data_IF_860237955727
#
_entry.id   IF_860237955727
#
_cell.length_a   1.000
_cell.length_b   1.000
_cell.length_c   1.000
_cell.angle_alpha   90.00
_cell.angle_beta   90.00
_cell.angle_gamma   90.00
#
_symmetry.space_group_name_H-M   'P 1'
#
loop_
_entity.id
_entity.type
_entity.pdbx_description
1 polymer ?
#
# COMPACT_ATOMS: atom_id res chain seq x y z
N UNK A 1 10.56 25.90 3.28
CA UNK A 1 9.64 26.08 2.08
C UNK A 1 8.68 24.79 2.75
N UNK A 2 7.30 24.91 2.49
CA UNK A 2 6.88 23.42 2.66
C UNK A 2 6.50 22.69 1.36
N UNK A 3 6.47 21.40 1.60
CA UNK A 3 6.46 21.62 -0.20
C UNK A 3 4.84 21.28 -1.03
N UNK A 4 4.78 22.17 -1.83
CA UNK A 4 3.21 22.53 -2.18
C UNK A 4 3.17 21.20 -3.31
N UNK A 5 1.89 20.68 -3.24
CA UNK A 5 1.22 19.87 -3.80
C UNK A 5 -0.21 19.73 -3.28
N UNK A 6 -0.80 18.57 -4.32
CA UNK A 6 -2.08 18.48 -4.32
C UNK A 6 -2.64 17.43 -3.25
N UNK A 7 -3.80 17.04 -2.42
CA UNK A 7 -3.93 15.92 -1.95
C UNK A 7 -5.09 15.36 -1.79
N UNK A 8 -5.26 14.16 -1.83
CA UNK A 8 -6.81 13.79 -2.07
C UNK A 8 -7.35 12.93 -0.99
N UNK A 9 -8.61 13.14 -0.60
CA UNK A 9 -9.39 12.27 0.34
C UNK A 9 -11.09 11.58 -0.78
N UNK A 10 -10.65 10.35 -1.20
CA UNK A 10 -11.81 9.90 -2.15
C UNK A 10 -12.84 8.72 -1.21
N UNK A 11 -13.79 8.77 -1.23
CA UNK A 11 -15.17 7.94 -1.32
C UNK A 11 -15.66 6.92 -2.09
N UNK A 12 -15.16 5.72 -2.14
CA UNK A 12 -16.61 5.29 -2.86
C UNK A 12 -18.19 4.92 -2.49
N UNK A 13 -18.60 5.26 -1.38
CA UNK A 13 -19.79 5.82 -1.07
C UNK A 13 -20.98 6.42 -1.80
N UNK A 14 -20.81 6.23 -3.05
CA UNK A 14 -21.57 6.71 -4.21
C UNK A 14 -22.74 5.68 -4.65
N UNK A 15 -24.05 6.17 -5.33
CA UNK A 15 -24.58 4.95 -5.61
C UNK A 15 -24.35 4.62 -7.52
N UNK A 16 -23.72 6.04 -8.07
CA UNK A 16 -23.57 6.10 -9.19
C UNK A 16 -22.26 5.65 -10.57
N UNK A 17 -21.15 5.33 -9.28
CA UNK A 17 -19.86 5.29 -9.58
C UNK A 17 -18.67 4.81 -8.68
N UNK A 18 -17.21 4.72 -9.19
CA UNK A 18 -15.90 4.15 -8.58
C UNK A 18 -15.55 5.44 -8.22
N UNK A 19 -14.84 5.91 -6.80
CA UNK A 19 -13.75 6.65 -7.00
C UNK A 19 -12.29 6.39 -6.98
N UNK A 20 -12.14 7.29 -8.02
CA UNK A 20 -10.68 7.26 -8.75
C UNK A 20 -9.80 8.09 -8.69
N UNK A 21 -8.81 7.76 -8.29
CA UNK A 21 -7.17 8.70 -8.23
C UNK A 21 -6.27 8.38 -9.07
N UNK A 22 -5.52 8.93 -9.92
CA UNK A 22 -4.38 8.38 -11.16
C UNK A 22 -3.42 9.32 -11.11
N UNK A 23 -1.97 8.91 -10.32
CA UNK A 23 -0.99 9.72 -10.50
C UNK A 23 -0.13 8.67 -11.48
N UNK A 24 0.32 9.81 -12.49
CA UNK A 24 0.87 9.51 -13.38
C UNK A 24 2.72 9.82 -13.47
N UNK A 25 2.62 11.21 -12.65
CA UNK A 25 3.77 12.42 -12.61
C UNK A 25 3.09 13.42 -11.67
N UNK A 26 4.32 14.36 -11.65
CA UNK A 26 3.85 15.49 -10.49
C UNK A 26 4.11 15.31 -9.01
N UNK A 27 3.48 15.68 -8.42
CA UNK A 27 3.37 16.16 -7.14
C UNK A 27 2.33 15.84 -6.33
N UNK A 28 1.81 14.91 -5.65
CA UNK A 28 0.91 14.76 -4.99
C UNK A 28 1.04 14.95 -3.13
N UNK A 29 1.05 15.88 -1.84
CA UNK A 29 2.11 16.30 -1.20
C UNK A 29 1.32 16.81 -0.16
N UNK A 30 1.11 15.82 0.94
CA UNK A 30 0.30 16.85 2.13
C UNK A 30 1.11 16.55 3.42
N UNK A 31 1.80 17.85 3.67
CA UNK A 31 2.91 18.25 5.09
C UNK A 31 2.40 18.27 6.12
N UNK A 32 1.43 17.74 6.46
CA UNK A 32 0.68 17.64 7.86
C UNK A 32 -0.56 16.72 8.11
N UNK A 33 -0.19 16.01 7.09
CA UNK A 33 -1.78 14.86 6.76
C UNK A 33 -1.00 13.76 5.48
N UNK A 34 -1.87 12.29 5.53
CA UNK A 34 -2.22 11.75 4.49
C UNK A 34 -2.13 12.48 3.16
N UNK A 35 -1.49 11.75 1.96
CA UNK A 35 -1.32 12.61 0.64
C UNK A 35 -2.39 11.93 -0.15
N UNK A 36 -2.68 10.86 -0.01
CA UNK A 36 -3.96 10.21 -0.38
C UNK A 36 -4.50 9.18 0.74
N UNK A 37 -6.21 9.64 0.93
CA UNK A 37 -6.78 8.85 1.83
C UNK A 37 -7.82 8.61 0.62
N UNK A 38 -8.05 6.74 0.84
CA UNK A 38 -8.80 6.10 0.43
C UNK A 38 -10.21 5.67 1.54
N UNK A 39 -11.25 6.12 1.50
CA UNK A 39 -12.60 5.51 2.10
C UNK A 39 -13.22 4.52 1.11
N UNK A 40 -12.92 3.44 1.73
CA UNK A 40 -13.40 2.35 0.94
C UNK A 40 -15.00 2.00 1.81
N UNK A 41 -16.04 2.49 1.34
CA UNK A 41 -17.87 2.54 1.99
C UNK A 41 -18.71 1.57 1.09
N UNK A 42 -18.09 1.42 0.25
CA UNK A 42 -19.05 0.50 -0.43
C UNK A 42 -18.69 -0.73 -1.22
N UNK A 43 -19.99 -1.17 -1.19
CA UNK A 43 -20.01 -2.99 -1.63
C UNK A 43 -20.08 -3.26 -3.01
N UNK A 44 -20.56 -2.12 -3.70
CA UNK A 44 -21.04 -2.00 -5.03
C UNK A 44 -19.85 -1.37 -5.84
N UNK A 45 -19.41 -0.49 -5.88
CA UNK A 45 -18.49 0.65 -6.56
C UNK A 45 -17.24 0.81 -5.97
N UNK A 46 -16.14 0.55 -6.90
CA UNK A 46 -14.84 0.45 -6.15
C UNK A 46 -14.42 1.98 -5.74
N UNK A 47 -13.32 1.25 -4.75
CA UNK A 47 -12.21 3.01 -4.26
C UNK A 47 -11.19 2.22 -4.99
N UNK A 48 -10.53 3.62 -5.80
CA UNK A 48 -9.53 2.95 -6.68
C UNK A 48 -8.22 3.93 -6.79
N UNK A 49 -7.08 3.72 -6.26
CA UNK A 49 -5.92 4.50 -6.72
C UNK A 49 -4.50 3.69 -7.45
N UNK A 50 -4.33 4.29 -8.75
CA UNK A 50 -3.27 3.69 -9.62
C UNK A 50 -2.13 5.11 -9.31
N UNK A 51 -1.02 4.35 -9.38
CA UNK A 51 0.47 4.99 -9.73
C UNK A 51 1.08 4.92 -9.97
N UNK A 52 1.70 5.53 -11.16
CA UNK A 52 3.19 4.86 -12.15
C UNK A 52 3.63 5.71 -12.32
N UNK A 53 3.86 7.11 -11.38
CA UNK A 53 5.15 7.76 -11.95
C UNK A 53 4.40 9.55 -10.66
N UNK A 54 5.69 10.39 -10.72
CA UNK A 54 5.51 11.47 -9.89
C UNK A 54 5.79 10.89 -7.98
N UNK A 55 5.92 12.06 -7.57
CA UNK A 55 6.18 11.99 -6.11
C UNK A 55 5.06 12.04 -5.29
N UNK A 56 4.39 10.91 -4.35
CA UNK A 56 3.66 11.07 -2.97
C UNK A 56 3.96 11.08 -1.87
N UNK A 57 3.89 12.50 -1.35
CA UNK A 57 4.39 12.29 0.33
C UNK A 57 3.44 13.32 0.96
N UNK A 58 3.41 12.25 2.49
CA UNK A 58 2.49 13.15 3.35
C UNK A 58 3.09 12.07 4.81
N UNK A 59 1.94 12.28 5.95
CA UNK A 59 2.60 11.32 7.13
C UNK A 59 2.37 9.89 6.58
N UNK A 60 1.50 9.68 6.03
CA UNK A 60 1.62 8.57 4.95
C UNK A 60 1.40 8.51 3.63
N UNK A 61 2.22 8.25 2.40
CA UNK A 61 2.14 8.45 1.14
C UNK A 61 0.67 7.64 0.65
N UNK A 62 0.03 6.88 1.17
CA UNK A 62 -1.31 6.21 1.13
C UNK A 62 -1.73 5.74 2.10
N UNK A 63 -2.72 5.80 2.57
CA UNK A 63 -3.83 4.99 3.70
C UNK A 63 -5.13 4.20 2.78
N UNK A 64 -5.14 3.51 3.10
CA UNK A 64 -6.52 2.95 2.92
C UNK A 64 -7.25 2.75 4.02
N UNK A 65 -8.45 3.05 4.12
CA UNK A 65 -9.31 2.25 5.14
C UNK A 65 -10.86 2.32 4.96
N UNK A 66 -10.71 1.29 6.17
CA UNK A 66 -12.42 0.60 5.69
C UNK A 66 -12.91 1.11 6.68
N UNK A 67 -13.48 2.23 6.48
CA UNK A 67 -14.23 2.71 7.75
C UNK A 67 -15.20 2.18 8.84
N UNK A 68 -15.93 1.37 8.29
CA UNK A 68 -17.29 0.47 8.91
C UNK A 68 -16.88 -0.63 9.57
N UNK A 69 -17.07 -1.20 10.72
CA UNK A 69 -17.38 -2.15 11.95
C UNK A 69 -18.34 -3.44 11.60
N UNK A 70 -19.11 -3.49 10.24
CA UNK A 70 -20.27 -3.99 9.99
C UNK A 70 -19.60 -5.73 9.44
N UNK A 71 -18.02 -5.78 8.84
CA UNK A 71 -17.56 -6.80 8.63
C UNK A 71 -17.84 -7.09 7.01
N UNK A 72 -18.67 -6.13 6.67
CA UNK A 72 -18.65 -6.37 4.98
C UNK A 72 -17.72 -5.94 4.19
N UNK A 73 -17.27 -6.87 3.00
CA UNK A 73 -16.42 -6.61 2.30
C UNK A 73 -16.66 -5.51 1.00
N UNK A 74 -16.05 -4.72 1.48
CA UNK A 74 -15.76 -3.27 0.81
C UNK A 74 -14.45 -3.41 -0.23
N UNK A 75 -15.02 -3.35 -1.09
CA UNK A 75 -14.21 -2.64 -2.74
C UNK A 75 -13.12 -1.64 -3.07
N UNK A 76 -11.62 -2.11 -2.38
CA UNK A 76 -10.75 -1.23 -2.91
C UNK A 76 -9.79 -1.90 -3.89
N UNK A 77 -9.08 -1.12 -4.67
CA UNK A 77 -8.08 -1.22 -5.50
C UNK A 77 -6.69 -0.41 -5.21
N UNK A 78 -5.88 -1.21 -5.46
CA UNK A 78 -4.56 -0.20 -5.22
C UNK A 78 -3.46 -0.90 -6.08
N UNK A 79 -3.26 0.18 -7.49
CA UNK A 79 -2.18 -0.46 -8.35
C UNK A 79 -0.96 0.26 -8.27
N UNK A 80 -0.03 0.27 -8.11
CA UNK A 80 1.81 0.99 -8.42
C UNK A 80 2.62 0.30 -9.05
N UNK A 81 2.90 0.93 -10.21
CA UNK A 81 3.95 0.48 -11.13
C UNK A 81 4.98 1.30 -11.06
N UNK A 82 4.99 2.52 -10.42
CA UNK A 82 6.30 3.60 -10.62
C UNK A 82 5.75 4.49 -9.54
N UNK A 83 6.85 5.65 -9.70
CA UNK A 83 6.36 6.93 -8.32
C UNK A 83 7.19 6.89 -7.41
N UNK A 84 7.46 8.10 -6.56
CA UNK A 84 7.89 7.58 -5.36
C UNK A 84 6.72 8.39 -4.09
N UNK A 85 6.78 7.16 -3.44
CA UNK A 85 5.88 6.75 -1.81
C UNK A 85 6.40 7.71 -0.89
N UNK A 86 6.43 8.16 -0.73
CA UNK A 86 7.25 8.23 0.64
C UNK A 86 6.21 8.86 2.71
N UNK A 87 6.81 8.71 3.48
CA UNK A 87 6.40 9.04 5.05
C UNK A 87 6.79 10.01 5.27
N UNK A 88 6.47 10.56 5.83
CA UNK A 88 7.03 12.06 6.89
C UNK A 88 6.85 11.73 8.18
N UNK A 89 6.22 10.73 8.00
CA UNK A 89 6.15 10.57 10.14
C UNK A 89 7.26 9.93 10.54
N UNK A 90 7.98 10.50 11.54
CA UNK A 90 8.78 10.15 12.26
C UNK A 90 9.07 9.20 13.20
N UNK A 91 7.22 9.07 13.70
CA UNK A 91 7.58 7.64 14.74
C UNK A 91 7.01 6.45 14.12
N UNK A 92 5.41 5.63 12.91
CA UNK A 92 5.53 4.88 12.52
C UNK A 92 5.99 4.75 10.77
N UNK A 93 6.53 6.13 10.34
CA UNK A 93 7.37 5.87 9.01
C UNK A 93 6.35 5.10 7.73
N UNK A 94 5.06 5.08 7.91
CA UNK A 94 4.64 3.72 6.90
C UNK A 94 4.33 5.30 5.18
N UNK A 95 4.60 4.29 4.40
CA UNK A 95 4.65 4.80 2.77
C UNK A 95 3.29 4.98 2.80
N UNK A 96 2.69 2.88 2.81
CA UNK A 96 1.43 2.97 2.45
C UNK A 96 1.04 2.05 3.70
N UNK A 97 -0.31 2.29 4.43
CA UNK A 97 -1.04 1.52 5.65
C UNK A 97 -2.39 1.27 4.74
N UNK A 98 -2.83 0.05 4.99
CA UNK A 98 -4.39 -0.94 4.86
C UNK A 98 -4.69 -0.72 6.38
N UNK A 99 -5.95 -0.25 6.93
CA UNK A 99 -6.19 -0.28 8.15
C UNK A 99 -7.90 -0.72 7.98
N UNK A 100 -8.46 -1.21 8.91
CA UNK A 100 -9.96 -1.66 8.82
C UNK A 100 -10.57 -1.13 10.41
N UNK A 101 -11.68 -0.72 10.20
CA UNK A 101 -12.43 -0.60 12.08
C UNK A 101 -13.31 -2.34 12.42
N UNK A 102 -13.45 -2.85 11.29
CA UNK A 102 -14.21 -3.99 11.76
C UNK A 102 -14.51 -4.86 10.23
N UNK A 103 -14.66 -3.74 9.26
CA UNK A 103 -15.11 -4.45 7.94
C UNK A 103 -14.33 -5.50 7.43
N UNK A 104 -14.32 -6.19 6.20
CA UNK A 104 -13.37 -7.02 5.59
C UNK A 104 -12.83 -6.70 4.36
N UNK A 105 -11.42 -6.91 4.69
CA UNK A 105 -10.41 -6.49 2.83
C UNK A 105 -10.94 -7.83 2.57
N UNK A 106 -11.66 -8.59 2.11
CA UNK A 106 -11.72 -10.04 1.49
C UNK A 106 -12.23 -9.72 -0.05
N UNK A 107 -12.23 -8.37 -0.40
CA UNK A 107 -12.61 -7.95 -1.72
C UNK A 107 -11.88 -6.60 -2.40
N UNK A 108 -10.55 -6.37 -1.04
CA UNK A 108 -9.40 -5.67 -0.95
C UNK A 108 -8.17 -5.74 -1.69
N UNK A 109 -7.54 -5.18 -3.04
CA UNK A 109 -6.97 -5.76 -3.98
C UNK A 109 -5.56 -4.85 -3.93
N UNK A 110 -4.25 -5.07 -3.68
CA UNK A 110 -3.06 -4.25 -3.65
C UNK A 110 -2.17 -4.85 -4.79
N UNK A 111 -1.70 -4.40 -5.67
CA UNK A 111 -1.24 -4.56 -6.75
C UNK A 111 0.44 -4.01 -7.19
N UNK A 112 1.67 -4.09 -6.25
CA UNK A 112 3.12 -3.35 -6.47
C UNK A 112 4.09 -4.16 -7.27
N UNK A 113 4.21 -3.79 -8.86
CA UNK A 113 5.10 -4.04 -10.11
C UNK A 113 6.11 -3.03 -9.93
N UNK A 114 6.10 -1.93 -9.29
CA UNK A 114 7.19 -0.97 -9.41
C UNK A 114 7.36 0.09 -8.22
N UNK A 115 8.26 1.37 -8.42
CA UNK A 115 8.42 2.39 -7.55
C UNK A 115 9.44 2.03 -6.27
N UNK A 116 9.12 3.14 -6.12
CA UNK A 116 10.46 3.87 -4.97
C UNK A 116 9.50 3.91 -3.70
N UNK A 117 10.10 3.10 -2.31
CA UNK A 117 8.85 3.05 -1.38
C UNK A 117 9.53 3.59 -0.31
N UNK A 118 9.55 5.27 0.49
CA UNK A 118 10.29 5.91 1.71
C UNK A 118 9.82 6.02 2.88
N UNK A 119 9.71 4.33 3.32
CA UNK A 119 8.75 4.41 4.30
C UNK A 119 8.08 2.89 4.38
N UNK A 120 8.02 2.16 5.66
CA UNK A 120 7.43 0.68 5.06
C UNK A 120 6.00 0.62 4.78
N UNK A 121 5.73 -0.27 4.51
CA UNK A 121 4.86 -0.64 3.63
C UNK A 121 3.36 -1.99 4.71
N UNK A 122 2.84 -1.72 5.06
CA UNK A 122 2.01 -2.39 5.60
C UNK A 122 0.67 -2.98 5.66
N UNK A 123 0.34 -3.70 5.82
CA UNK A 123 -1.17 -4.88 5.27
C UNK A 123 -2.20 -5.10 6.74
N UNK A 124 -2.86 -5.29 6.37
CA UNK A 124 -4.10 -5.72 7.53
C UNK A 124 -4.15 -4.98 8.94
N UNK A 125 -4.17 -4.00 8.99
CA UNK A 125 -3.65 -3.21 10.36
C UNK A 125 -5.12 -2.82 10.52
N UNK A 126 -5.52 -3.01 12.18
CA UNK A 126 -6.35 -2.57 12.76
C UNK A 126 -7.61 -3.94 13.39
N UNK A 127 -8.53 -3.84 13.23
CA UNK A 127 -9.22 -4.84 14.58
C UNK A 127 -9.86 -6.31 13.67
N UNK A 128 -9.95 -6.29 12.48
CA UNK A 128 -10.28 -7.15 11.56
C UNK A 128 -9.19 -7.75 10.76
N UNK A 129 -8.60 -9.15 11.51
CA UNK A 129 -7.53 -9.36 10.66
C UNK A 129 -7.52 -11.08 9.86
N UNK A 130 -8.96 -11.07 9.28
CA UNK A 130 -9.34 -12.28 8.63
C UNK A 130 -10.44 -11.76 7.78
N UNK A 131 -11.03 -11.99 6.53
CA UNK A 131 -9.96 -12.36 5.72
C UNK A 131 -8.78 -11.27 5.26
N UNK A 132 -7.51 -11.38 5.52
CA UNK A 132 -6.78 -10.47 4.44
C UNK A 132 -7.02 -10.04 3.34
N UNK A 133 -6.58 -8.41 2.85
CA UNK A 133 -6.22 -7.94 1.18
C UNK A 133 -5.67 -9.31 0.08
N UNK A 134 -5.84 -8.81 -0.94
CA UNK A 134 -4.94 -10.12 -1.80
C UNK A 134 -4.35 -9.07 -2.01
N UNK A 135 -2.27 -9.20 -1.60
CA UNK A 135 -1.22 -8.20 -2.25
C UNK A 135 -0.83 -9.27 -3.26
N UNK A 136 -0.14 -8.49 -4.02
CA UNK A 136 0.75 -8.80 -4.75
C UNK A 136 2.37 -8.18 -4.94
N UNK A 137 3.20 -8.24 -4.76
CA UNK A 137 4.58 -7.30 -4.91
C UNK A 137 5.55 -8.49 -5.75
N UNK A 138 5.51 -7.66 -6.91
CA UNK A 138 6.40 -8.25 -8.15
C UNK A 138 7.48 -7.30 -8.44
N UNK A 139 7.93 -6.36 -8.00
CA UNK A 139 8.47 -5.47 -8.51
C UNK A 139 8.62 -4.07 -7.46
N UNK A 140 9.89 -3.00 -7.24
CA UNK A 140 9.84 -2.40 -6.55
C UNK A 140 10.90 -1.71 -5.60
N UNK A 141 10.93 -1.11 -5.17
CA UNK A 141 12.11 -0.55 -3.78
C UNK A 141 11.57 0.06 -2.81
N UNK A 142 12.12 -1.22 -1.77
CA UNK A 142 11.50 -0.21 -0.84
C UNK A 142 12.37 -0.56 0.30
N UNK A 143 12.69 1.06 1.09
CA UNK A 143 13.31 1.30 1.90
C UNK A 143 13.24 1.56 3.26
N UNK A 144 11.67 1.15 3.90
CA UNK A 144 11.47 0.74 5.08
C UNK A 144 12.43 -0.01 5.77
N UNK A 145 12.32 0.95 7.13
CA UNK A 145 13.40 -0.17 7.90
C UNK A 145 12.62 -1.86 8.88
N UNK A 146 10.97 -1.73 8.81
CA UNK A 146 10.89 -3.14 8.79
C UNK A 146 9.82 -3.30 7.42
N UNK A 147 10.29 -3.24 6.42
CA UNK A 147 9.97 -3.20 5.00
C UNK A 147 8.52 -3.03 4.55
N UNK A 148 8.59 -4.17 4.31
CA UNK A 148 7.03 -5.05 3.45
C UNK A 148 6.15 -6.13 4.94
N UNK A 149 5.36 -5.45 5.55
CA UNK A 149 4.87 -6.59 6.25
C UNK A 149 3.17 -6.41 6.91
N UNK A 150 2.83 -7.53 7.13
CA UNK A 150 1.21 -7.53 7.54
C UNK A 150 1.17 -7.92 8.85
N UNK A 151 -0.07 -7.11 9.37
CA UNK A 151 -0.54 -7.13 11.03
C UNK A 151 -1.24 -8.60 11.26
N UNK A 152 -1.59 -8.83 10.02
CA UNK A 152 -2.79 -10.42 10.13
C UNK A 152 -2.01 -11.26 9.00
N UNK A 153 -2.38 -12.88 9.17
CA UNK A 153 -1.50 -13.77 8.89
C UNK A 153 -1.73 -14.10 6.89
N UNK A 154 -0.96 -13.73 6.52
CA UNK A 154 -0.81 -13.69 4.68
C UNK A 154 -0.25 -14.92 4.30
N UNK A 155 -0.42 -15.62 3.65
CA UNK A 155 0.25 -16.64 2.59
C UNK A 155 1.12 -15.56 1.78
N UNK A 156 2.43 -16.54 1.46
CA UNK A 156 3.93 -15.60 1.02
C UNK A 156 3.21 -14.83 -0.47
N UNK A 157 3.25 -13.51 -0.79
CA UNK A 157 2.82 -12.26 -1.91
C UNK A 157 4.33 -12.19 -2.58
N UNK A 158 5.09 -11.63 -1.80
CA UNK A 158 6.31 -11.20 -2.46
C UNK A 158 7.06 -12.40 -3.83
N UNK A 159 6.89 -11.55 -4.86
CA UNK A 159 8.05 -12.33 -5.74
C UNK A 159 8.61 -11.53 -6.57
N UNK A 160 9.18 -10.53 -6.24
CA UNK A 160 10.50 -9.19 -6.96
C UNK A 160 10.71 -8.50 -5.93
N UNK A 161 11.27 -8.01 -6.54
CA UNK A 161 11.66 -6.34 -5.70
C UNK A 161 12.85 -6.22 -5.05
N UNK A 162 13.59 -4.89 -4.14
CA UNK A 162 14.72 -5.03 -4.01
C UNK A 162 14.24 -4.04 -2.45
N UNK A 163 14.58 -4.86 -1.27
CA UNK A 163 14.47 -4.06 0.18
C UNK A 163 15.44 -4.36 1.14
N UNK A 164 15.65 -3.24 1.87
CA UNK A 164 16.42 -2.48 2.93
C UNK A 164 16.37 -3.92 3.73
N UNK A 165 15.45 -4.06 3.65
CA UNK A 165 14.68 -4.91 5.08
C UNK A 165 14.24 -6.52 4.70
N UNK A 166 14.88 -7.53 5.15
CA UNK A 166 14.54 -9.15 4.98
C UNK A 166 13.24 -9.19 4.83
N UNK A 167 12.47 -9.64 3.33
CA UNK A 167 11.22 -9.67 3.18
C UNK A 167 10.94 -11.41 3.00
N UNK A 168 11.97 -12.20 3.58
CA UNK A 168 11.72 -14.10 3.61
C UNK A 168 10.22 -14.50 4.35
N UNK A 169 9.33 -14.27 5.26
CA UNK A 169 8.61 -14.18 5.87
C UNK A 169 7.32 -14.11 4.70
N UNK A 170 7.43 -13.73 3.68
CA UNK A 170 6.37 -12.91 2.97
C UNK A 170 7.04 -13.65 1.37
N UNK A 171 7.87 -14.20 1.45
CA UNK A 171 8.51 -15.20 0.08
C UNK A 171 7.92 -16.56 -0.02
N UNK A 172 7.82 -17.26 -1.31
CA UNK A 172 7.63 -18.72 -1.40
C UNK A 172 8.94 -19.04 -1.48
N UNK A 173 9.58 -19.65 -0.72
CA UNK A 173 10.91 -20.46 -0.55
C UNK A 173 10.81 -21.32 -1.75
N UNK A 174 9.61 -22.42 -1.77
CA UNK A 174 9.79 -23.00 -3.16
C UNK A 174 10.15 -22.98 -4.57
N UNK A 175 9.32 -21.65 -4.36
CA UNK A 175 9.08 -21.21 -5.63
C UNK A 175 9.84 -20.19 -5.95
N UNK A 176 10.92 -19.26 -4.92
CA UNK A 176 11.43 -18.14 -5.33
C UNK A 176 12.76 -18.08 -3.84
N UNK A 177 13.62 -16.85 -4.12
CA UNK A 177 14.73 -16.86 -3.13
C UNK A 177 15.26 -15.61 -3.22
N UNK A 178 15.47 -15.25 -1.64
CA UNK A 178 16.06 -14.03 -0.99
C UNK A 178 17.69 -14.02 -1.24
N UNK A 179 18.13 -13.02 -1.67
CA UNK A 179 19.22 -12.80 -2.29
C UNK A 179 20.25 -11.85 -1.47
N UNK A 180 21.10 -11.72 -1.57
CA UNK A 180 21.53 -10.25 -0.51
C UNK A 180 22.78 -10.15 -1.40
N UNK A 181 22.56 -8.83 -1.95
CA UNK A 181 23.57 -8.49 -2.78
C UNK A 181 23.61 -6.06 -2.62
N UNK A 182 24.95 -6.00 -2.25
CA UNK A 182 24.81 -4.37 -1.94
C UNK A 182 24.75 -4.37 -0.76
N UNK A 183 23.84 -5.04 0.43
CA UNK A 183 23.93 -4.84 1.52
C UNK A 183 21.67 -4.59 1.78
N UNK A 184 21.53 -5.25 0.41
CA UNK A 184 19.89 -5.34 0.27
C UNK A 184 19.63 -6.21 0.09
N UNK A 185 18.42 -6.88 -0.13
CA UNK A 185 17.62 -7.95 -0.22
C UNK A 185 17.00 -8.26 -1.59
N UNK A 186 17.56 -9.06 -2.45
CA UNK A 186 16.67 -8.88 -3.65
C UNK A 186 15.85 -10.24 -3.99
N UNK A 187 14.53 -10.33 -4.18
CA UNK A 187 13.77 -11.53 -4.54
C UNK A 187 13.77 -11.75 -5.95
N UNK A 188 14.26 -12.98 -6.92
CA UNK A 188 14.37 -13.79 -7.69
C UNK A 188 13.40 -14.89 -7.81
N UNK A 189 12.90 -15.49 -8.71
CA UNK A 189 12.50 -16.65 -8.98
C UNK A 189 13.91 -17.62 -8.94
N UNK A 190 13.53 -18.93 -8.45
CA UNK A 190 14.33 -20.10 -8.24
C UNK A 190 14.57 -20.77 -9.73
#
# INVERSE_FOLDING_TARGET
>A
MLPCGAAYAIDNNSNTSDAVVSGKGGKIVSPRNFAIRMFANSTKHKNVVNVSGGVIEGIRAIWLQLPGASGEEKLAEMKISGGTLRSIDEEYNLAIYSYTFGDSFGKTKITITGGIFEGDVAFTGGSRKTPTETVVVSGGYFRGRYGVYSYGLMEPFITGGTFASNPSDYVDSKTHQVNVKDGEYVVNAK
#
